data_IF_296819589312
#
_entry.id   IF_296819589312
#
_cell.length_a   1.000
_cell.length_b   1.000
_cell.length_c   1.000
_cell.angle_alpha   90.00
_cell.angle_beta   90.00
_cell.angle_gamma   90.00
#
_symmetry.space_group_name_H-M   'P 1'
#
loop_
_entity.id
_entity.type
_entity.pdbx_description
1 polymer ?
#
# COMPACT_ATOMS: atom_id res chain seq x y z
N UNK A 1 -0.11 -17.94 29.06
CA UNK A 1 0.97 -18.41 28.08
C UNK A 1 -0.36 -18.44 26.96
N UNK A 2 -0.92 -17.66 25.97
CA UNK A 2 -1.76 -17.58 24.55
C UNK A 2 -1.13 -18.48 23.55
N UNK A 3 -1.26 -19.19 22.78
CA UNK A 3 -0.73 -19.64 22.02
C UNK A 3 -0.67 -19.03 20.65
N UNK A 4 0.65 -19.01 20.16
CA UNK A 4 0.70 -18.01 18.76
C UNK A 4 -0.34 -18.77 17.87
N UNK A 5 -0.81 -17.92 17.56
CA UNK A 5 -1.95 -18.16 15.80
C UNK A 5 -0.42 -17.85 15.18
N UNK A 6 -0.43 -19.28 14.51
CA UNK A 6 0.26 -18.78 13.17
C UNK A 6 0.10 -18.37 12.21
N UNK A 7 0.98 -16.93 11.97
CA UNK A 7 0.87 -16.37 11.26
C UNK A 7 1.82 -17.30 9.81
N UNK A 8 1.72 -16.70 8.63
CA UNK A 8 2.73 -17.63 8.05
C UNK A 8 3.76 -17.70 7.76
N UNK A 9 4.38 -18.69 8.28
CA UNK A 9 5.84 -18.61 8.52
C UNK A 9 6.66 -18.12 6.85
N UNK A 10 7.24 -17.13 6.96
CA UNK A 10 8.15 -16.48 5.59
C UNK A 10 8.98 -17.52 5.34
N UNK A 11 9.03 -18.51 4.03
CA UNK A 11 9.55 -19.71 4.12
C UNK A 11 10.83 -18.66 3.66
N UNK A 12 11.88 -18.17 4.71
CA UNK A 12 13.44 -17.59 4.13
C UNK A 12 13.70 -19.25 3.14
N UNK A 13 13.23 -18.77 2.03
CA UNK A 13 14.20 -19.03 0.88
C UNK A 13 15.31 -18.83 1.18
N UNK A 14 16.44 -19.71 1.93
CA UNK A 14 17.83 -19.21 1.86
C UNK A 14 18.62 -18.93 1.32
N UNK A 15 18.30 -18.82 -0.32
CA UNK A 15 18.76 -18.04 -1.62
C UNK A 15 18.50 -16.48 -1.77
N UNK A 16 19.56 -15.83 -1.17
CA UNK A 16 19.73 -14.18 -1.05
C UNK A 16 19.57 -14.32 -2.55
N UNK A 17 18.94 -12.90 -2.91
CA UNK A 17 18.65 -12.17 -4.05
C UNK A 17 19.49 -10.79 -4.04
N UNK A 18 20.41 -10.99 -4.77
CA UNK A 18 21.43 -9.83 -4.30
C UNK A 18 21.46 -9.02 -5.93
N UNK A 19 21.54 -7.91 -5.90
CA UNK A 19 21.74 -6.92 -7.19
C UNK A 19 22.73 -5.89 -6.73
N UNK A 20 23.04 -5.66 -8.17
CA UNK A 20 23.83 -4.59 -7.87
C UNK A 20 23.34 -3.28 -8.89
N UNK A 21 23.49 -1.99 -8.80
CA UNK A 21 23.06 -0.89 -8.86
C UNK A 21 23.81 0.31 -8.72
N UNK A 22 24.20 0.91 -9.70
CA UNK A 22 25.34 1.73 -9.69
C UNK A 22 26.49 2.04 -8.28
N UNK A 23 27.06 0.88 -8.86
CA UNK A 23 28.37 -0.13 -7.60
C UNK A 23 27.65 0.36 -6.39
N UNK A 24 26.59 -0.31 -6.09
CA UNK A 24 26.18 -0.67 -4.80
C UNK A 24 25.11 -1.87 -4.63
N UNK A 25 25.22 -2.46 -3.72
CA UNK A 25 24.64 -4.02 -3.36
C UNK A 25 23.25 -4.05 -2.90
N UNK A 26 22.28 -4.58 -3.11
CA UNK A 26 21.13 -4.99 -2.50
C UNK A 26 20.26 -6.11 -2.88
N UNK A 27 20.02 -6.54 -1.03
CA UNK A 27 19.46 -7.85 -1.07
C UNK A 27 18.03 -7.75 -0.91
N UNK A 28 17.08 -8.09 -2.54
CA UNK A 28 15.98 -7.76 -2.56
C UNK A 28 14.88 -9.34 -2.46
N UNK A 29 15.56 -10.39 -1.73
CA UNK A 29 14.89 -11.40 -1.26
C UNK A 29 13.86 -11.44 -0.70
N UNK A 30 13.62 -10.40 0.10
CA UNK A 30 12.54 -10.19 0.77
C UNK A 30 10.93 -9.10 0.18
N UNK A 31 12.12 -8.71 -0.87
CA UNK A 31 11.11 -7.68 -1.44
C UNK A 31 10.51 -8.00 -2.89
N UNK A 32 10.74 -9.03 -3.03
CA UNK A 32 10.39 -9.91 -4.58
C UNK A 32 9.14 -10.11 -4.96
N UNK A 33 8.67 -10.71 -3.26
CA UNK A 33 7.07 -10.62 -3.99
C UNK A 33 6.39 -9.22 -3.08
N UNK A 34 6.55 -8.33 -2.99
CA UNK A 34 6.29 -6.97 -2.67
C UNK A 34 6.51 -6.13 -3.86
N UNK A 35 7.41 -6.75 -4.77
CA UNK A 35 7.38 -5.46 -6.30
C UNK A 35 6.30 -5.23 -6.84
N UNK A 36 6.38 -4.21 -6.66
CA UNK A 36 4.69 -3.66 -7.50
C UNK A 36 5.29 -3.77 -8.51
N UNK A 37 6.15 -4.23 -9.74
CA UNK A 37 5.96 -4.79 -10.91
C UNK A 37 5.66 -6.27 -11.38
N UNK A 38 6.11 -6.93 -10.02
CA UNK A 38 5.80 -8.62 -10.17
C UNK A 38 7.11 -9.11 -9.85
N UNK A 39 7.18 -10.21 -9.67
CA UNK A 39 8.47 -10.99 -9.33
C UNK A 39 9.15 -11.72 -10.74
N UNK A 40 8.20 -11.75 -11.36
CA UNK A 40 9.16 -12.01 -13.76
C UNK A 40 9.71 -11.39 -13.28
N UNK A 41 9.37 -9.59 -13.44
CA UNK A 41 10.49 -8.67 -14.20
C UNK A 41 11.63 -8.75 -13.32
N UNK A 42 11.68 -9.54 -12.40
CA UNK A 42 13.45 -9.80 -11.48
C UNK A 42 14.35 -10.34 -12.08
N UNK A 43 13.46 -11.74 -12.66
CA UNK A 43 13.76 -12.54 -12.90
C UNK A 43 15.52 -12.68 -13.87
N UNK A 44 16.27 -13.20 -13.87
CA UNK A 44 17.57 -13.09 -14.01
C UNK A 44 18.62 -12.25 -13.63
N UNK A 45 17.88 -11.90 -12.45
CA UNK A 45 18.92 -10.33 -12.07
C UNK A 45 19.91 -10.47 -10.69
N UNK A 46 19.60 -11.71 -10.05
CA UNK A 46 20.37 -12.40 -9.19
C UNK A 46 21.72 -12.47 -9.59
N UNK A 47 22.31 -11.73 -8.31
CA UNK A 47 24.06 -11.63 -8.96
C UNK A 47 24.37 -11.01 -9.89
N UNK A 48 23.70 -10.49 -10.71
CA UNK A 48 23.95 -9.42 -11.80
C UNK A 48 23.78 -8.09 -11.36
N UNK A 49 23.84 -7.24 -12.57
CA UNK A 49 23.57 -5.57 -12.40
C UNK A 49 22.88 -5.12 -13.19
N UNK A 50 21.83 -4.74 -12.55
CA UNK A 50 20.74 -4.32 -12.89
C UNK A 50 20.71 -2.86 -13.68
N UNK A 51 21.55 -2.12 -13.61
CA UNK A 51 21.62 -0.92 -14.07
C UNK A 51 21.21 -0.87 -15.72
N UNK A 52 21.56 -1.11 -16.18
CA UNK A 52 20.95 -1.46 -17.82
C UNK A 52 19.34 -1.59 -18.19
N UNK A 53 18.88 -2.62 -17.22
CA UNK A 53 17.52 -2.62 -16.82
C UNK A 53 16.54 -1.68 -16.38
N UNK A 54 16.73 -1.17 -15.15
CA UNK A 54 16.79 0.01 -14.66
C UNK A 54 16.60 1.24 -15.14
N UNK A 55 17.61 1.53 -16.33
CA UNK A 55 17.49 2.60 -17.00
C UNK A 55 16.87 2.59 -18.22
N UNK A 56 16.60 1.51 -19.14
CA UNK A 56 15.15 1.37 -20.25
C UNK A 56 13.95 0.84 -19.22
N UNK A 57 13.83 0.68 -18.05
CA UNK A 57 12.28 0.72 -17.72
C UNK A 57 12.08 2.21 -17.53
N UNK A 58 10.66 2.15 -17.57
CA UNK A 58 9.92 3.78 -16.91
C UNK A 58 10.30 4.22 -16.02
N UNK A 59 11.07 5.38 -15.71
CA UNK A 59 11.23 6.08 -14.69
C UNK A 59 10.65 5.75 -12.90
N UNK A 60 10.99 5.71 -12.04
CA UNK A 60 10.80 4.74 -10.81
C UNK A 60 10.83 6.27 -10.36
N UNK A 61 9.31 6.46 -9.01
CA UNK A 61 9.19 7.28 -8.13
C UNK A 61 10.30 7.56 -7.21
N UNK A 62 10.08 8.59 -6.84
CA UNK A 62 11.13 9.34 -5.65
C UNK A 62 10.68 8.51 -4.20
N UNK A 63 9.92 8.00 -4.28
CA UNK A 63 8.79 7.40 -2.86
C UNK A 63 9.69 5.69 -3.22
N UNK A 64 9.55 5.41 -4.59
CA UNK A 64 10.09 3.85 -5.06
C UNK A 64 11.52 4.16 -4.60
N UNK A 65 12.11 4.89 -5.31
CA UNK A 65 14.03 4.93 -4.68
C UNK A 65 14.33 5.05 -3.50
N UNK A 66 12.88 5.64 -2.81
CA UNK A 66 13.29 5.91 -1.11
C UNK A 66 13.63 4.65 -0.73
N UNK A 67 12.32 3.54 -1.16
CA UNK A 67 12.06 2.37 -0.62
C UNK A 67 13.07 1.33 -0.81
N UNK A 68 13.86 1.50 -1.95
CA UNK A 68 14.93 0.61 -2.50
C UNK A 68 16.21 0.90 -1.67
N UNK A 69 16.07 1.85 -0.85
CA UNK A 69 17.10 1.53 0.66
C UNK A 69 17.03 0.95 1.41
N UNK A 70 16.18 0.57 1.53
CA UNK A 70 15.46 -0.41 2.67
C UNK A 70 16.86 -1.61 2.79
N UNK A 71 17.13 -1.94 1.40
CA UNK A 71 17.38 -3.35 1.13
C UNK A 71 18.64 -2.99 0.64
N UNK A 72 19.32 -2.28 0.81
CA UNK A 72 20.95 -1.91 0.65
C UNK A 72 21.80 -2.60 1.43
N UNK A 73 22.66 -3.06 1.25
CA UNK A 73 23.87 -4.01 1.99
C UNK A 73 24.99 -3.48 1.42
N UNK A 74 25.74 -3.81 2.70
CA UNK A 74 27.24 -3.66 2.70
C UNK A 74 27.98 -4.62 1.35
N UNK A 75 29.04 -4.35 0.92
CA UNK A 75 29.77 -5.01 -0.06
C UNK A 75 30.51 -6.12 0.32
N UNK A 76 30.85 -6.32 1.44
CA UNK A 76 30.89 -7.29 2.14
C UNK A 76 30.13 -8.60 2.68
N UNK A 77 28.97 -8.13 2.81
CA UNK A 77 27.81 -8.79 2.83
C UNK A 77 27.36 -9.92 1.45
N UNK A 78 27.62 -8.89 0.10
CA UNK A 78 27.31 -9.43 -1.35
C UNK A 78 28.09 -10.75 -1.73
N UNK A 79 28.99 -11.58 -0.72
CA UNK A 79 29.24 -12.80 -0.92
C UNK A 79 30.17 -12.23 -1.86
N UNK A 80 31.07 -11.42 -2.52
CA UNK A 80 31.57 -11.49 -3.54
C UNK A 80 33.64 -11.08 -2.97
N UNK A 81 34.41 -11.96 -3.30
CA UNK A 81 35.75 -12.31 -3.10
C UNK A 81 36.38 -10.92 -3.13
N UNK A 82 37.20 -10.59 -2.21
CA UNK A 82 38.02 -9.04 -2.32
C UNK A 82 38.86 -8.95 -3.58
N UNK A 83 38.34 -8.10 -5.08
CA UNK A 83 39.30 -8.26 -5.53
C UNK A 83 40.57 -7.56 -5.38
N UNK A 84 41.67 -8.34 -5.01
CA UNK A 84 42.93 -7.49 -4.35
C UNK A 84 43.29 -6.66 -5.70
N UNK A 85 43.49 -5.15 -5.09
CA UNK A 85 44.21 -4.32 -5.85
C UNK A 85 45.73 -5.03 -5.75
N UNK A 86 46.42 -5.64 -6.63
CA UNK A 86 47.72 -5.95 -6.96
C UNK A 86 47.87 -4.67 -8.25
N UNK A 87 48.83 -3.48 -7.10
CA UNK A 87 49.17 -2.85 -7.63
C UNK A 87 50.36 -3.73 -8.09
N UNK A 88 50.54 -3.52 -9.63
CA UNK A 88 51.94 -4.07 -10.60
C UNK A 88 52.36 -2.85 -11.68
N UNK A 89 53.27 -2.13 -11.10
CA UNK A 89 53.23 -1.23 -12.02
C UNK A 89 54.05 -2.20 -13.08
N UNK A 90 54.31 -1.59 -14.52
CA UNK A 90 54.90 -1.80 -15.32
C UNK A 90 54.35 -0.52 -16.80
N UNK A 91 55.15 -0.04 -17.41
CA UNK A 91 54.77 0.74 -18.53
C UNK A 91 55.02 -0.18 -20.37
N UNK A 92 54.28 -0.50 -20.90
CA UNK A 92 54.27 0.13 -22.05
C UNK A 92 53.10 0.30 -22.81
N UNK A 93 53.55 0.85 -24.15
CA UNK A 93 52.57 1.00 -25.51
C UNK A 93 52.10 -0.70 -25.72
N UNK A 94 50.61 -0.21 -26.09
CA UNK A 94 49.60 -0.43 -27.41
C UNK A 94 48.35 0.38 -27.61
N UNK A 95 48.47 1.06 -28.70
CA UNK A 95 47.51 1.36 -29.05
C UNK A 95 46.07 0.46 -29.46
N UNK A 96 44.93 0.24 -29.04
CA UNK A 96 43.65 -0.65 -30.01
C UNK A 96 42.80 0.16 -29.28
N UNK A 97 41.73 0.69 -30.11
CA UNK A 97 40.44 1.13 -30.16
C UNK A 97 39.77 0.15 -29.10
N UNK A 98 39.38 0.34 -28.10
CA UNK A 98 38.35 0.42 -27.22
C UNK A 98 37.73 1.52 -27.70
N UNK A 99 36.49 1.12 -28.03
CA UNK A 99 34.73 2.27 -28.06
C UNK A 99 35.03 2.49 -26.54
N UNK A 100 35.10 3.99 -25.93
CA UNK A 100 34.07 4.38 -25.07
C UNK A 100 32.39 4.21 -25.32
N UNK A 101 31.64 3.97 -24.72
CA UNK A 101 30.34 4.58 -25.31
C UNK A 101 30.34 5.89 -24.41
N UNK A 102 30.28 6.44 -25.49
CA UNK A 102 30.07 8.12 -25.69
C UNK A 102 28.74 8.18 -25.73
N UNK A 103 28.37 8.61 -25.18
CA UNK A 103 26.78 9.77 -24.68
C UNK A 103 25.57 8.91 -23.81
N UNK A 104 25.41 9.56 -22.78
CA UNK A 104 24.29 10.80 -21.93
C UNK A 104 23.56 9.89 -21.82
N UNK A 105 23.31 8.46 -21.55
CA UNK A 105 21.44 8.28 -21.20
C UNK A 105 21.56 8.87 -19.54
N UNK A 106 20.90 10.11 -19.79
CA UNK A 106 20.89 10.69 -18.29
C UNK A 106 19.49 9.74 -17.63
N UNK A 107 20.45 9.37 -16.62
CA UNK A 107 19.38 8.71 -15.55
C UNK A 107 18.44 9.45 -14.99
N UNK A 108 16.70 9.37 -15.43
CA UNK A 108 15.81 10.19 -15.03
C UNK A 108 15.65 9.46 -13.67
N UNK A 109 16.05 8.78 -13.39
CA UNK A 109 15.99 8.09 -11.42
C UNK A 109 17.31 8.64 -10.43
N UNK A 110 18.08 9.59 -10.92
CA UNK A 110 19.11 10.02 -10.17
C UNK A 110 18.56 11.49 -9.46
N UNK A 111 17.51 11.26 -8.48
CA UNK A 111 16.96 12.52 -7.60
C UNK A 111 17.63 11.97 -6.53
N UNK A 112 18.78 12.77 -5.91
CA UNK A 112 19.36 12.85 -4.59
C UNK A 112 18.00 12.77 -3.45
N UNK A 113 18.36 11.68 -3.17
CA UNK A 113 16.64 11.04 -2.22
C UNK A 113 17.12 11.78 -0.92
N UNK A 114 16.24 12.46 -0.29
CA UNK A 114 16.13 13.45 0.73
C UNK A 114 15.79 12.79 1.99
N UNK A 115 16.88 12.47 2.89
CA UNK A 115 16.76 11.94 3.91
C UNK A 115 17.02 12.65 5.00
N UNK A 116 16.64 13.74 5.38
CA UNK A 116 16.76 15.19 6.38
C UNK A 116 15.75 14.97 7.12
N UNK A 117 14.33 14.05 7.31
CA UNK A 117 12.96 13.67 7.84
C UNK A 117 13.46 12.41 8.84
N UNK A 118 14.06 11.52 8.82
CA UNK A 118 14.24 10.35 9.09
C UNK A 118 15.12 10.43 10.40
N UNK A 119 16.25 11.16 10.54
CA UNK A 119 16.47 11.39 12.08
C UNK A 119 15.63 12.05 13.20
N UNK A 120 14.36 12.83 12.55
CA UNK A 120 13.30 13.29 13.79
C UNK A 120 12.52 12.36 13.79
N UNK A 121 12.88 11.22 14.18
CA UNK A 121 11.67 10.11 14.79
C UNK A 121 12.90 8.89 15.16
N UNK A 122 12.71 7.99 15.89
CA UNK A 122 13.31 7.15 16.42
C UNK A 122 12.15 5.72 15.76
N UNK A 123 12.46 4.98 15.16
CA UNK A 123 12.16 3.59 15.22
C UNK A 123 11.79 2.68 15.90
N UNK A 124 13.11 2.53 17.00
CA UNK A 124 12.63 1.65 18.45
C UNK A 124 11.32 1.92 19.58
N UNK A 125 11.11 3.52 18.99
CA UNK A 125 9.99 3.98 20.08
C UNK A 125 8.54 3.51 19.42
N UNK A 126 7.89 4.20 20.33
CA UNK A 126 6.33 4.82 19.79
C UNK A 126 6.42 6.13 19.06
N UNK A 127 5.48 5.59 18.00
CA UNK A 127 5.72 6.35 16.89
C UNK A 127 4.68 7.73 17.03
N UNK A 128 3.53 7.08 17.58
CA UNK A 128 2.02 8.63 18.02
C UNK A 128 2.59 9.90 18.78
N UNK A 129 3.68 9.56 19.57
CA UNK A 129 4.15 10.39 20.82
C UNK A 129 5.35 11.58 19.95
N UNK A 130 5.94 10.84 19.20
CA UNK A 130 6.96 11.11 17.78
C UNK A 130 6.49 12.37 16.69
N UNK A 131 4.90 12.24 16.24
CA UNK A 131 4.21 12.92 15.27
C UNK A 131 4.51 14.54 15.50
N UNK A 132 4.59 14.70 16.81
CA UNK A 132 4.62 16.58 17.40
C UNK A 132 6.22 16.62 16.33
N UNK A 133 7.05 15.87 16.36
CA UNK A 133 8.32 16.43 16.35
C UNK A 133 8.46 16.36 14.77
N UNK A 134 8.01 15.65 13.81
CA UNK A 134 7.78 15.88 12.18
C UNK A 134 6.74 16.44 11.22
N UNK A 135 5.44 17.37 12.79
CA UNK A 135 4.76 18.14 12.15
C UNK A 135 4.91 19.08 11.07
N UNK A 136 6.19 19.61 10.83
CA UNK A 136 6.43 20.86 9.47
C UNK A 136 6.55 20.17 8.76
N UNK A 137 6.87 18.85 8.30
CA UNK A 137 7.74 18.04 7.06
C UNK A 137 6.38 16.98 7.36
N UNK A 138 5.38 16.67 8.13
CA UNK A 138 4.75 15.37 7.92
C UNK A 138 4.33 14.89 6.34
N UNK A 139 3.73 15.85 5.79
CA UNK A 139 3.12 15.24 4.76
C UNK A 139 4.45 14.77 3.30
N UNK A 140 5.09 15.08 3.55
CA UNK A 140 6.70 14.58 3.05
C UNK A 140 7.10 13.71 3.50
N UNK A 141 7.46 13.17 4.65
CA UNK A 141 7.35 12.12 5.76
C UNK A 141 6.46 10.75 5.65
N UNK A 142 5.24 10.72 5.69
CA UNK A 142 4.03 9.71 5.42
C UNK A 142 4.11 9.11 4.26
N UNK A 143 4.57 10.24 3.29
CA UNK A 143 4.08 9.80 1.50
C UNK A 143 5.63 8.68 0.93
N UNK A 144 6.65 8.73 2.20
CA UNK A 144 7.94 8.27 1.97
C UNK A 144 7.83 6.30 2.34
N UNK A 145 7.52 6.35 1.49
CA UNK A 145 7.27 4.51 2.34
C UNK A 145 8.61 3.53 2.83
N UNK A 146 8.46 2.91 3.66
CA UNK A 146 9.46 2.03 4.41
C UNK A 146 9.32 0.51 4.75
N UNK A 147 9.97 -0.24 4.94
CA UNK A 147 9.64 -1.87 4.82
C UNK A 147 10.33 -1.93 6.23
N UNK A 148 9.78 -1.78 7.24
CA UNK A 148 10.35 -1.81 8.60
C UNK A 148 9.05 -2.10 9.71
N UNK A 149 9.22 -2.51 10.87
CA UNK A 149 8.27 -2.46 12.03
C UNK A 149 8.24 -0.83 12.35
N UNK A 150 6.98 -1.20 12.72
CA UNK A 150 6.62 0.39 13.76
C UNK A 150 5.36 -0.25 14.17
N UNK A 151 5.67 0.83 15.61
CA UNK A 151 4.90 0.40 16.81
C UNK A 151 4.40 2.08 16.87
N UNK A 152 2.62 2.04 17.35
CA UNK A 152 2.18 3.08 17.60
C UNK A 152 2.22 3.45 19.22
N UNK A 153 2.14 2.51 19.94
CA UNK A 153 1.95 3.12 21.20
C UNK A 153 2.48 2.17 22.31
N UNK A 154 3.44 2.88 22.85
CA UNK A 154 4.57 2.13 24.32
C UNK A 154 3.51 0.74 24.97
N UNK A 155 2.48 1.38 25.86
CA UNK A 155 2.02 0.24 26.35
C UNK A 155 1.75 -0.91 25.29
N UNK A 156 1.89 -2.05 25.35
CA UNK A 156 1.25 -3.54 24.61
C UNK A 156 0.16 -3.45 24.35
N UNK A 157 -0.86 -3.41 25.66
CA UNK A 157 -2.02 -3.36 24.97
C UNK A 157 -2.95 -2.60 24.53
N UNK A 158 -2.29 -1.41 24.23
CA UNK A 158 -2.90 -0.43 23.59
C UNK A 158 -2.82 -0.52 21.83
N UNK A 159 -1.45 -0.95 21.69
CA UNK A 159 -0.84 -1.57 20.66
C UNK A 159 -1.57 -2.94 20.30
N UNK A 160 -2.15 -3.66 21.00
CA UNK A 160 -2.83 -4.37 20.55
C UNK A 160 -4.10 -4.73 19.90
N UNK A 161 -4.72 -3.03 20.24
CA UNK A 161 -5.64 -2.42 20.15
C UNK A 161 -5.92 -1.88 18.19
N UNK A 162 -4.60 -1.91 17.71
CA UNK A 162 -4.05 -0.94 16.29
C UNK A 162 -3.98 -1.88 15.15
N UNK A 163 -3.72 -3.57 15.85
CA UNK A 163 -3.76 -4.76 15.32
C UNK A 163 -4.80 -5.40 14.73
N UNK A 164 -5.02 -4.98 13.00
CA UNK A 164 -6.46 -5.92 12.98
C UNK A 164 -5.97 -6.88 11.68
N UNK A 165 -6.00 -8.54 12.19
CA UNK A 165 -5.99 -9.32 11.22
C UNK A 165 -7.29 -9.45 9.82
N UNK A 166 -6.62 -9.76 8.71
CA UNK A 166 -7.90 -9.16 7.90
C UNK A 166 -9.32 -10.07 7.91
N UNK A 167 -9.16 -11.06 8.84
CA UNK A 167 -10.34 -12.06 8.58
C UNK A 167 -11.32 -11.86 9.92
N UNK A 168 -10.89 -11.16 10.77
CA UNK A 168 -11.69 -10.46 11.96
C UNK A 168 -12.81 -9.21 11.19
N UNK A 169 -12.38 -8.80 10.23
CA UNK A 169 -13.66 -8.11 9.83
C UNK A 169 -14.74 -8.28 9.11
N UNK A 170 -14.64 -9.31 8.20
CA UNK A 170 -15.53 -10.08 7.51
C UNK A 170 -16.15 -10.78 8.76
N UNK A 171 -15.48 -11.48 9.75
CA UNK A 171 -16.51 -12.05 10.91
C UNK A 171 -16.89 -11.44 11.86
N UNK A 172 -16.49 -9.89 12.23
CA UNK A 172 -17.65 -9.12 12.43
C UNK A 172 -18.82 -8.45 12.01
N UNK A 173 -18.02 -8.42 10.61
CA UNK A 173 -19.22 -7.62 9.46
C UNK A 173 -20.44 -8.28 8.96
N UNK A 174 -19.82 -9.54 8.34
CA UNK A 174 -20.94 -10.38 8.04
C UNK A 174 -22.33 -11.03 8.93
N UNK A 175 -22.22 -11.24 9.93
CA UNK A 175 -23.28 -11.25 10.67
C UNK A 175 -24.17 -10.13 11.25
N UNK A 176 -23.24 -8.97 11.01
CA UNK A 176 -24.29 -7.46 11.37
C UNK A 176 -24.71 -7.14 9.92
N UNK A 177 -24.37 -7.68 8.87
CA UNK A 177 -24.88 -7.11 7.27
C UNK A 177 -26.29 -7.94 7.56
N UNK A 178 -26.10 -9.43 7.58
CA UNK A 178 -27.08 -10.54 7.50
C UNK A 178 -28.24 -10.07 8.59
N UNK A 179 -27.93 -9.56 9.31
CA UNK A 179 -28.70 -8.73 10.27
C UNK A 179 -29.70 -8.25 10.08
N UNK A 180 -29.25 -7.20 9.93
CA UNK A 180 -29.84 -5.69 9.15
C UNK A 180 -30.71 -6.25 7.74
N UNK A 181 -29.94 -6.68 6.93
CA UNK A 181 -30.64 -7.20 5.70
C UNK A 181 -32.00 -8.46 6.44
N UNK A 182 -32.12 -9.23 7.24
CA UNK A 182 -33.15 -10.22 7.66
C UNK A 182 -34.43 -9.29 8.18
N UNK A 183 -33.59 -8.17 9.25
CA UNK A 183 -35.02 -7.63 9.69
C UNK A 183 -35.64 -6.83 8.89
N UNK A 184 -34.53 -6.25 8.27
CA UNK A 184 -35.98 -5.32 6.88
C UNK A 184 -36.42 -6.11 6.23
N UNK A 185 -36.06 -7.33 5.47
CA UNK A 185 -36.62 -8.37 4.43
C UNK A 185 -38.13 -8.62 5.08
N UNK A 186 -37.68 -9.58 6.96
CA UNK A 186 -38.88 -9.57 7.31
C UNK A 186 -40.04 -9.12 7.45
N UNK A 187 -39.53 -7.70 8.35
CA UNK A 187 -40.56 -6.70 8.88
C UNK A 187 -41.27 -6.15 6.88
N UNK A 188 -40.87 -6.30 5.90
CA UNK A 188 -41.52 -5.73 4.89
C UNK A 188 -42.14 -6.91 4.27
N UNK A 189 -41.94 -7.97 4.40
CA UNK A 189 -42.04 -8.88 3.37
C UNK A 189 -43.94 -9.54 3.81
N UNK A 190 -44.76 -9.00 2.36
CA UNK A 190 -46.01 -8.92 2.50
C UNK A 190 -46.39 -9.54 1.08
N UNK A 191 -45.56 -9.00 -0.16
CA UNK A 191 -46.51 -8.80 -1.92
C UNK A 191 -44.63 -8.90 -2.10
N UNK A 192 -44.65 -9.77 -3.76
CA UNK A 192 -43.56 -9.97 -4.58
C UNK A 192 -42.91 -8.74 -5.29
N UNK A 193 -43.43 -7.69 -5.28
CA UNK A 193 -42.91 -6.61 -5.49
C UNK A 193 -42.08 -5.75 -4.60
N UNK A 194 -41.94 -6.56 -3.78
CA UNK A 194 -41.01 -5.62 -2.62
C UNK A 194 -39.09 -6.44 -2.55
N UNK A 195 -39.14 -7.35 -3.03
CA UNK A 195 -37.91 -8.37 -3.65
C UNK A 195 -37.26 -7.15 -4.36
N UNK A 196 -37.57 -6.68 -5.63
CA UNK A 196 -37.33 -5.29 -6.41
C UNK A 196 -37.05 -4.66 -5.40
N UNK A 197 -37.74 -3.75 -4.55
CA UNK A 197 -37.75 -2.11 -3.72
C UNK A 197 -36.31 -2.93 -2.67
N UNK A 198 -36.32 -3.72 -2.16
CA UNK A 198 -35.63 -4.51 -1.52
C UNK A 198 -33.70 -4.48 -2.01
N UNK A 199 -33.86 -5.12 -3.13
CA UNK A 199 -32.66 -5.03 -3.85
C UNK A 199 -32.44 -4.14 -4.50
N UNK A 200 -32.95 -2.87 -4.94
CA UNK A 200 -32.67 -1.63 -5.27
C UNK A 200 -32.08 -0.90 -4.24
N UNK A 201 -32.89 -0.94 -3.28
CA UNK A 201 -32.28 -0.27 -1.97
C UNK A 201 -30.89 -0.65 -1.35
N UNK A 202 -30.89 -2.17 -1.37
CA UNK A 202 -29.24 -2.93 -1.17
C UNK A 202 -28.22 -2.22 -2.19
N UNK A 203 -28.79 -2.39 -3.32
CA UNK A 203 -28.02 -2.03 -4.56
C UNK A 203 -27.11 -0.62 -4.37
N UNK A 204 -28.57 0.50 -4.09
CA UNK A 204 -28.08 1.62 -3.57
C UNK A 204 -27.03 1.63 -2.58
N UNK A 205 -26.85 1.40 -1.61
CA UNK A 205 -26.16 0.78 -0.18
C UNK A 205 -24.75 0.84 -0.97
N UNK A 206 -24.60 -0.54 -1.46
CA UNK A 206 -23.56 -0.45 -2.57
C UNK A 206 -23.00 0.74 -3.32
N UNK A 207 -23.64 1.64 -3.79
CA UNK A 207 -23.19 2.40 -4.55
C UNK A 207 -22.72 3.68 -3.91
N UNK A 208 -23.86 4.14 -2.85
CA UNK A 208 -23.53 4.71 -1.82
C UNK A 208 -22.30 4.62 -1.42
N UNK A 209 -21.73 3.57 -0.92
CA UNK A 209 -20.06 2.87 -0.14
C UNK A 209 -19.31 3.15 -1.91
N UNK A 210 -19.61 2.72 -2.83
CA UNK A 210 -18.46 3.37 -3.90
C UNK A 210 -18.41 4.45 -3.75
N UNK A 211 -19.26 5.80 -3.43
CA UNK A 211 -18.95 6.93 -3.46
C UNK A 211 -18.18 6.97 -2.37
N UNK A 212 -18.86 6.71 -0.86
CA UNK A 212 -18.02 6.87 -0.14
C UNK A 212 -16.37 6.67 0.03
N UNK A 213 -16.21 5.45 -0.01
CA UNK A 213 -14.65 5.36 -0.52
C UNK A 213 -14.14 5.97 -1.33
N UNK A 214 -14.04 6.63 -2.17
CA UNK A 214 -13.81 7.51 -3.15
C UNK A 214 -13.47 9.10 -2.92
N UNK A 215 -14.85 9.41 -1.77
CA UNK A 215 -14.38 10.58 -1.14
C UNK A 215 -13.90 10.53 -0.15
N UNK A 216 -13.77 9.35 0.56
CA UNK A 216 -12.82 9.34 1.73
C UNK A 216 -11.91 9.52 1.34
N UNK A 217 -11.19 8.72 0.62
CA UNK A 217 -10.14 8.29 -0.35
C UNK A 217 -9.40 9.22 -0.45
N UNK A 218 -9.92 10.12 -1.50
CA UNK A 218 -9.55 11.55 -1.52
C UNK A 218 -9.33 12.66 -0.92
N UNK A 219 -10.43 13.25 -0.04
CA UNK A 219 -10.48 14.37 0.73
C UNK A 219 -10.29 14.40 2.35
N UNK A 220 -10.18 12.94 2.34
CA UNK A 220 -9.88 12.91 4.25
C UNK A 220 -8.72 11.66 4.75
N UNK A 221 -7.90 10.68 3.32
CA UNK A 221 -7.25 9.93 3.48
C UNK A 221 -6.24 10.67 2.66
N UNK A 222 -5.93 11.51 1.53
CA UNK A 222 -4.93 12.37 1.34
C UNK A 222 -5.16 13.91 1.35
N UNK A 223 -5.93 13.94 2.60
CA UNK A 223 -5.74 15.15 3.15
C UNK A 223 -4.21 15.90 3.13
N UNK A 224 -3.83 17.27 2.28
CA UNK A 224 -2.72 17.46 2.36
C UNK A 224 -2.51 18.52 3.68
N UNK A 225 -1.60 18.00 4.36
CA UNK A 225 -0.88 18.82 5.73
C UNK A 225 -0.14 19.47 5.68
N UNK A 226 -0.53 20.69 5.95
CA UNK A 226 1.00 21.47 6.36
C UNK A 226 1.54 21.62 7.23
N UNK A 227 2.77 22.19 7.62
CA UNK A 227 3.58 22.40 9.11
C UNK A 227 2.42 23.66 9.61
N UNK A 228 1.32 24.47 9.65
CA UNK A 228 0.48 24.92 10.28
C UNK A 228 -1.07 24.15 10.80
N UNK A 229 -1.06 22.75 10.52
CA UNK A 229 -2.23 22.28 10.75
C UNK A 229 -2.07 21.25 11.93
N UNK A 230 -1.14 21.46 12.47
CA UNK A 230 -1.26 21.12 14.33
C UNK A 230 -1.15 19.57 14.29
N UNK A 231 -0.16 18.78 15.04
CA UNK A 231 0.42 17.97 15.26
C UNK A 231 -0.87 16.84 15.50
N UNK A 232 -2.05 17.31 16.17
CA UNK A 232 -3.02 16.14 16.89
C UNK A 232 -3.77 15.44 15.17
N UNK A 233 -3.64 16.68 14.17
CA UNK A 233 -4.57 16.22 12.73
C UNK A 233 -3.44 15.47 12.54
N UNK A 234 -2.08 15.79 12.36
CA UNK A 234 -1.22 14.93 11.56
C UNK A 234 -1.18 13.61 12.33
N UNK A 235 -1.40 13.46 13.62
CA UNK A 235 -1.81 12.00 14.50
C UNK A 235 -2.99 11.26 13.86
N UNK A 236 -3.88 12.14 13.59
CA UNK A 236 -4.99 11.75 13.18
C UNK A 236 -5.00 11.10 11.92
N UNK A 237 -4.61 11.57 11.13
CA UNK A 237 -4.01 11.54 9.82
C UNK A 237 -3.71 10.28 9.31
N UNK A 238 -2.59 10.35 10.46
CA UNK A 238 -1.60 9.17 10.49
C UNK A 238 -2.08 7.75 10.83
N UNK A 239 -3.12 7.86 11.98
CA UNK A 239 -3.69 6.78 12.56
C UNK A 239 -4.59 6.33 11.49
N UNK A 240 -5.71 6.77 10.34
CA UNK A 240 -6.58 6.74 9.55
C UNK A 240 -6.03 6.12 7.90
N UNK A 241 -4.63 6.51 8.44
CA UNK A 241 -4.16 6.33 6.52
C UNK A 241 -2.91 6.50 6.57
N UNK A 242 -2.33 7.52 7.04
CA UNK A 242 -1.18 7.71 6.49
C UNK A 242 0.17 6.44 7.00
N UNK A 243 -0.36 6.14 8.01
CA UNK A 243 0.25 4.92 8.52
C UNK A 243 0.54 4.00 7.34
N UNK A 244 -0.22 3.15 6.95
CA UNK A 244 -0.73 2.37 5.37
C UNK A 244 0.23 3.22 4.17
N UNK A 245 0.46 4.26 3.90
CA UNK A 245 1.52 4.83 3.18
C UNK A 245 3.06 4.80 3.41
N UNK A 246 3.08 5.14 5.01
CA UNK A 246 4.35 4.77 5.35
C UNK A 246 4.99 3.24 5.61
N UNK A 247 4.18 2.59 5.99
CA UNK A 247 4.61 0.80 6.37
C UNK A 247 3.29 0.30 5.64
N UNK A 248 3.61 0.14 4.06
CA UNK A 248 2.32 -0.36 3.23
C UNK A 248 2.09 -1.97 3.07
N UNK A 249 3.52 -2.67 4.06
CA UNK A 249 3.42 -3.67 4.15
C UNK A 249 3.53 -4.85 5.50
N UNK A 250 2.54 -3.69 6.40
CA UNK A 250 2.47 -4.64 7.49
C UNK A 250 1.28 -4.98 7.56
N UNK A 251 0.49 -6.57 7.46
CA UNK A 251 -0.49 -7.06 6.82
C UNK A 251 -1.44 -6.89 8.09
N UNK A 252 -1.04 -6.29 9.40
CA UNK A 252 -1.81 -6.11 10.66
C UNK A 252 -3.20 -4.39 10.65
N UNK A 253 -2.17 -3.88 9.78
CA UNK A 253 -2.63 -2.34 9.96
C UNK A 253 -2.62 -1.91 8.61
N UNK A 254 -3.52 -2.68 7.62
CA UNK A 254 -3.95 -2.28 6.48
C UNK A 254 -5.81 -2.31 6.56
N UNK A 255 -6.08 -3.37 7.07
CA UNK A 255 -7.97 -3.01 7.23
C UNK A 255 -8.04 -2.07 8.32
N UNK A 256 -9.96 -1.46 8.12
CA UNK A 256 -9.94 -0.99 9.06
C UNK A 256 -10.51 -1.16 10.38
N UNK A 257 -10.10 -1.48 11.62
CA UNK A 257 -10.41 -2.10 12.82
C UNK A 257 -12.07 -1.70 13.10
N UNK A 258 -12.76 -3.08 13.26
CA UNK A 258 -13.68 -3.44 13.23
C UNK A 258 -14.83 -2.25 14.45
N UNK A 259 -14.59 -1.71 15.56
CA UNK A 259 -14.80 -0.86 16.82
C UNK A 259 -15.09 0.59 16.13
N UNK A 260 -13.95 0.79 15.57
CA UNK A 260 -13.65 2.26 15.40
C UNK A 260 -14.48 2.69 13.98
N UNK A 261 -15.06 1.39 13.24
CA UNK A 261 -15.82 0.95 12.04
C UNK A 261 -17.05 1.26 12.26
N UNK A 262 -17.87 1.08 13.24
CA UNK A 262 -19.11 0.75 14.04
C UNK A 262 -19.37 1.82 14.65
N UNK A 263 -18.56 2.63 14.91
CA UNK A 263 -18.75 4.10 15.51
C UNK A 263 -19.05 4.81 14.53
N UNK A 264 -17.77 4.54 13.48
CA UNK A 264 -18.34 5.34 12.22
C UNK A 264 -19.48 5.34 11.39
N UNK A 265 -19.81 4.01 11.50
CA UNK A 265 -20.99 3.65 10.63
C UNK A 265 -22.59 3.90 11.64
N UNK A 266 -22.54 3.91 12.94
CA UNK A 266 -23.61 4.70 13.68
C UNK A 266 -24.03 6.02 13.51
N UNK A 267 -22.62 6.75 13.32
CA UNK A 267 -22.48 8.20 13.11
C UNK A 267 -23.29 8.49 11.74
N UNK A 268 -22.91 7.88 10.91
CA UNK A 268 -23.37 7.93 9.73
C UNK A 268 -24.88 7.77 8.96
N UNK A 269 -24.71 6.56 9.31
CA UNK A 269 -26.49 6.06 9.60
C UNK A 269 -27.48 6.71 10.14
N UNK A 270 -27.31 7.23 11.61
CA UNK A 270 -28.29 7.58 12.60
C UNK A 270 -28.97 9.14 11.55
N UNK A 271 -28.16 9.82 11.08
CA UNK A 271 -29.05 11.38 10.01
C UNK A 271 -30.00 10.29 8.50
N UNK A 272 -29.31 9.53 8.17
CA UNK A 272 -29.77 8.67 7.16
C UNK A 272 -31.04 7.95 7.26
N UNK A 273 -30.98 7.84 8.33
CA UNK A 273 -32.29 6.50 9.13
C UNK A 273 -33.20 7.91 9.29
N UNK A 274 -33.17 8.50 9.15
CA UNK A 274 -34.72 9.73 9.58
C UNK A 274 -35.07 10.51 8.38
N UNK A 275 -34.16 9.71 6.88
CA UNK A 275 -34.45 10.55 5.31
C UNK A 275 -34.86 9.22 4.41
N UNK A 276 -34.55 8.27 5.05
CA UNK A 276 -34.53 6.96 4.16
C UNK A 276 -36.03 6.13 4.15
N UNK A 277 -36.73 5.66 3.13
CA UNK A 277 -38.21 4.67 3.81
C UNK A 277 -37.44 3.09 4.13
N UNK A 278 -36.06 3.20 4.07
CA UNK A 278 -35.67 1.31 4.21
C UNK A 278 -34.12 1.25 4.35
N UNK A 279 -33.69 2.34 5.63
CA UNK A 279 -32.51 2.50 6.20
C UNK A 279 -31.48 1.31 6.35
N UNK A 280 -31.96 0.36 6.72
CA UNK A 280 -31.27 -0.62 7.49
C UNK A 280 -30.80 -1.68 5.56
N UNK A 281 -31.70 -1.88 4.82
CA UNK A 281 -31.32 -2.49 3.76
C UNK A 281 -30.35 -1.64 3.22
N UNK A 282 -30.44 0.22 3.22
CA UNK A 282 -29.48 0.43 2.49
C UNK A 282 -28.03 0.56 3.61
N UNK A 283 -28.07 0.49 4.97
CA UNK A 283 -27.07 0.38 5.44
C UNK A 283 -26.43 -1.17 5.26
N UNK A 284 -27.16 -2.29 5.08
CA UNK A 284 -26.29 -3.79 4.10
C UNK A 284 -25.78 -3.67 3.49
N UNK A 285 -26.44 -2.82 2.60
CA UNK A 285 -25.77 -2.63 1.19
C UNK A 285 -24.68 -1.76 1.02
N UNK A 286 -24.64 -0.76 2.20
CA UNK A 286 -23.41 0.25 2.52
C UNK A 286 -22.04 -0.70 2.86
N UNK A 287 -22.48 -1.06 3.78
CA UNK A 287 -21.71 -2.47 4.87
C UNK A 287 -20.76 -3.87 3.81
N UNK A 288 -22.10 -4.19 2.98
CA UNK A 288 -21.12 -5.07 2.01
C UNK A 288 -20.06 -4.58 1.28
N UNK A 289 -21.05 -3.20 0.93
CA UNK A 289 -20.02 -2.20 -0.47
C UNK A 289 -18.34 -2.18 0.58
N UNK A 290 -18.58 -1.55 1.90
CA UNK A 290 -17.42 -1.73 2.51
C UNK A 290 -16.17 -2.86 2.89
N UNK A 291 -17.30 -3.79 3.18
CA UNK A 291 -16.56 -5.49 3.47
C UNK A 291 -16.05 -5.89 2.03
N UNK A 292 -16.21 -5.53 1.26
CA UNK A 292 -15.90 -5.72 -0.42
C UNK A 292 -14.63 -4.88 -0.63
N UNK A 293 -14.67 -3.57 -0.29
CA UNK A 293 -13.19 -2.88 -0.61
C UNK A 293 -12.21 -2.84 0.45
N UNK A 294 -12.65 -3.32 1.63
CA UNK A 294 -11.75 -3.77 2.47
C UNK A 294 -10.47 -5.00 2.16
N UNK A 295 -11.52 -6.12 2.00
CA UNK A 295 -11.55 -7.35 1.32
C UNK A 295 -9.92 -7.01 0.11
N UNK A 296 -10.81 -6.58 -0.62
CA UNK A 296 -10.06 -6.65 -2.00
C UNK A 296 -9.41 -5.31 -1.82
N UNK A 297 -8.80 -4.65 -1.12
CA UNK A 297 -7.46 -3.76 -0.59
C UNK A 297 -6.28 -4.42 0.33
N UNK A 298 -6.98 -5.57 1.20
CA UNK A 298 -5.94 -6.63 1.47
C UNK A 298 -5.52 -7.45 0.53
N UNK A 299 -6.12 -7.81 -0.35
CA UNK A 299 -6.68 -9.04 -1.19
C UNK A 299 -5.01 -8.35 -3.03
N UNK A 300 -5.35 -6.51 -3.19
CA UNK A 300 -4.36 -6.00 -3.83
C UNK A 300 -3.01 -6.35 -3.33
N UNK A 301 -3.03 -6.10 -2.02
CA UNK A 301 -1.39 -5.60 -1.43
C UNK A 301 -0.79 -7.42 -1.65
N UNK A 302 -1.45 -8.42 -0.99
CA UNK A 302 -1.18 -9.76 -0.35
C UNK A 302 -1.98 -10.58 -0.89
N UNK A 303 -2.48 -10.58 -2.13
CA UNK A 303 -3.17 -11.63 -2.90
C UNK A 303 -1.97 -11.90 -4.24
N UNK A 304 -1.98 -12.46 -5.11
CA UNK A 304 -1.64 -13.19 -6.01
C UNK A 304 -2.76 -13.39 -7.73
N UNK A 305 -3.26 -12.11 -7.83
CA UNK A 305 -4.21 -12.36 -8.97
C UNK A 305 -4.12 -12.58 -10.29
N UNK A 306 -4.68 -13.40 -10.77
CA UNK A 306 -5.04 -13.89 -11.92
C UNK A 306 -5.86 -13.50 -12.98
N UNK A 307 -7.08 -12.79 -12.36
CA UNK A 307 -8.14 -12.29 -13.49
C UNK A 307 -7.61 -10.79 -13.29
N UNK A 308 -7.93 -10.74 -15.02
CA UNK A 308 -7.63 -9.74 -15.38
C UNK A 308 -8.03 -8.20 -14.70
N UNK A 309 -9.49 -8.38 -14.21
CA UNK A 309 -9.44 -7.21 -13.68
C UNK A 309 -8.93 -6.84 -11.68
N UNK A 310 -9.04 -7.88 -10.99
CA UNK A 310 -7.89 -8.23 -10.20
C UNK A 310 -6.18 -7.38 -10.58
N UNK A 311 -5.61 -7.85 -11.53
CA UNK A 311 -4.43 -7.47 -11.85
C UNK A 311 -4.44 -6.35 -12.53
N UNK A 312 -5.33 -6.08 -12.68
CA UNK A 312 -5.62 -4.59 -13.07
C UNK A 312 -5.63 -3.54 -12.43
N UNK A 313 -6.28 -3.71 -11.48
CA UNK A 313 -6.97 -3.00 -10.17
C UNK A 313 -5.56 -3.41 -8.89
N UNK A 314 -4.70 -4.42 -8.89
CA UNK A 314 -3.90 -4.47 -8.14
C UNK A 314 -2.34 -3.85 -8.81
N UNK A 315 -2.65 -3.41 -10.07
CA UNK A 315 -1.17 -2.38 -10.67
C UNK A 315 -1.91 -1.05 -10.16
N UNK A 316 -3.16 -0.83 -10.41
CA UNK A 316 -3.92 0.64 -10.65
C UNK A 316 -3.15 0.88 -8.75
N UNK A 317 -3.64 0.48 -8.05
CA UNK A 317 -3.47 0.48 -6.50
C UNK A 317 -1.76 1.31 -6.20
N UNK A 318 -1.28 0.07 -6.43
CA UNK A 318 0.25 0.18 -6.35
C UNK A 318 0.90 1.58 -7.14
N UNK A 319 0.35 1.61 -8.34
CA UNK A 319 0.77 3.32 -8.99
C UNK A 319 0.42 3.80 -8.07
N UNK A 320 -1.03 3.87 -7.55
CA UNK A 320 -1.44 5.21 -6.52
C UNK A 320 -0.39 5.19 -5.30
N UNK A 321 -0.01 4.15 -4.76
CA UNK A 321 1.12 4.12 -3.63
C UNK A 321 2.68 4.57 -3.55
N UNK A 322 2.63 3.94 -5.00
CA UNK A 322 4.12 4.30 -5.36
C UNK A 322 4.29 5.12 -6.55
N UNK A 323 3.52 5.69 -7.01
CA UNK A 323 3.95 6.40 -8.54
C UNK A 323 3.21 8.16 -8.19
N UNK A 324 1.92 7.90 -8.07
CA UNK A 324 0.90 8.77 -8.06
C UNK A 324 -0.28 9.31 -6.98
N UNK A 325 0.12 9.33 -5.85
CA UNK A 325 -0.65 9.21 -4.75
C UNK A 325 -1.90 10.68 -4.63
N UNK A 326 -2.00 11.09 -6.00
CA UNK A 326 -2.99 12.58 -5.86
C UNK A 326 -4.08 12.06 -7.25
N UNK A 327 -3.98 10.46 -8.05
CA UNK A 327 -4.59 10.26 -8.67
C UNK A 327 -4.21 8.62 -7.97
N UNK A 328 -6.11 7.94 -8.90
CA UNK A 328 -6.23 6.34 -8.65
C UNK A 328 -7.34 6.18 -6.96
N UNK A 329 -7.91 6.60 -6.76
CA UNK A 329 -8.94 6.88 -5.71
C UNK A 329 -9.34 5.93 -5.64
N UNK A 330 -10.21 5.47 -6.33
CA UNK A 330 -11.13 4.29 -6.58
C UNK A 330 -10.23 2.89 -6.29
N UNK A 331 -10.32 1.78 -5.29
CA UNK A 331 -9.64 1.07 -4.76
C UNK A 331 -10.44 -0.69 -5.32
N UNK A 332 -11.64 -0.36 -4.92
CA UNK A 332 -12.40 -1.36 -5.66
C UNK A 332 -12.94 -1.60 -6.94
N UNK A 333 -12.92 0.04 -7.35
CA UNK A 333 -13.04 0.39 -8.88
C UNK A 333 -12.80 1.73 -9.44
N UNK A 334 -12.13 1.76 -10.29
CA UNK A 334 -12.13 2.71 -11.23
C UNK A 334 -12.97 4.07 -11.51
N UNK A 335 -14.37 3.90 -11.12
CA UNK A 335 -15.81 4.32 -11.52
C UNK A 335 -15.48 5.79 -11.31
N UNK A 336 -15.44 6.31 -9.70
CA UNK A 336 -15.63 7.34 -9.46
C UNK A 336 -14.58 8.47 -10.29
N UNK A 337 -13.10 7.58 -10.21
CA UNK A 337 -11.92 8.39 -10.95
C UNK A 337 -12.13 8.92 -12.16
N UNK A 338 -12.41 7.73 -13.09
CA UNK A 338 -13.55 8.40 -14.05
C UNK A 338 -14.03 9.31 -14.52
N UNK A 339 -15.17 9.83 -13.31
CA UNK A 339 -16.17 10.72 -13.35
C UNK A 339 -15.61 11.79 -13.08
N UNK A 340 -14.66 11.85 -11.90
CA UNK A 340 -13.92 13.53 -11.39
C UNK A 340 -12.45 13.06 -11.84
N UNK A 341 -12.19 13.17 -13.18
CA UNK A 341 -10.78 12.90 -14.01
C UNK A 341 -10.06 12.59 -13.25
N UNK A 342 -9.49 11.98 -12.20
CA UNK A 342 -8.37 11.45 -11.32
C UNK A 342 -8.22 9.99 -11.69
N UNK A 343 -8.17 9.57 -13.24
CA UNK A 343 -7.61 8.42 -13.30
C UNK A 343 -6.05 8.20 -13.36
N UNK A 344 -5.62 6.87 -13.00
CA UNK A 344 -4.56 6.48 -13.63
C UNK A 344 -4.27 6.14 -14.62
N UNK A 345 -3.57 6.01 -15.83
CA UNK A 345 -3.54 5.69 -17.01
C UNK A 345 -2.20 4.42 -17.32
N UNK A 346 -2.80 2.94 -17.13
CA UNK A 346 -1.90 2.08 -17.06
C UNK A 346 -1.28 1.79 -18.21
N UNK A 347 -0.27 1.58 -18.34
CA UNK A 347 0.39 1.14 -19.57
C UNK A 347 -0.29 -0.27 -19.95
N UNK A 348 -0.36 -0.42 -21.13
CA UNK A 348 -0.72 -1.86 -21.58
C UNK A 348 0.91 -2.97 -21.85
N UNK A 349 0.77 -3.80 -20.74
CA UNK A 349 2.15 -4.97 -20.63
C UNK A 349 1.55 -6.03 -21.99
N UNK A 350 2.78 -6.50 -22.22
CA UNK A 350 3.16 -7.46 -23.26
C UNK A 350 3.11 -9.22 -22.57
N UNK A 351 2.84 -8.86 -21.07
CA UNK A 351 2.93 -10.16 -20.76
C UNK A 351 2.54 -9.72 -19.14
N UNK A 352 1.63 -10.87 -18.55
CA UNK A 352 0.92 -10.49 -17.08
C UNK A 352 2.00 -10.48 -16.02
N UNK A 353 1.57 -9.77 -15.20
CA UNK A 353 2.77 -9.47 -13.63
C UNK A 353 2.21 -10.34 -12.82
N UNK A 354 3.16 -11.44 -12.37
CA UNK A 354 3.18 -12.45 -11.24
C UNK A 354 3.57 -11.93 -10.02
N UNK A 355 3.00 -11.84 -8.53
CA UNK A 355 3.62 -11.66 -7.42
C UNK A 355 4.13 -13.06 -6.42
N UNK A 356 3.83 -14.39 -6.97
CA UNK A 356 4.19 -15.68 -6.67
C UNK A 356 4.31 -16.47 -7.61
#
# INVERSE_FOLDING_TARGET
MPSDMDMPKEAESNDKFIVKYRQQYYDLSRFMHKHPGGINTLKGLNSGDMTARFLKAPPHSDAAMYLMREYKIDPEDSGKPKSSQRETLHPDKDETLRQRPTEDTEDKNNNQVDESMEHLVDWSKAMLPQIANITDCYDEWVHKPVDRPLRLFEPWYLEMCTKTPWWLVPLFWIPVIVKCALEEFTSAWQDSNQLAVFTGYLLFGVLLWSFLEYTLHRWVFHVKLSSKTGSWLCTFHFMIHGLHHKVPFDPMRLVFPPLPGAVLAAIIYTPLSFVLSHPRVVLSGALAGYLCYDMMHYYLHYGNPSLGAFVHMKRYHHHHHFSHQTLGYGISSPLWDVVFKTRIHLRKLRYQLRWS
#
